data_IF_044820895253
#
_entry.id   IF_044820895253
#
_cell.length_a   1.000
_cell.length_b   1.000
_cell.length_c   1.000
_cell.angle_alpha   90.00
_cell.angle_beta   90.00
_cell.angle_gamma   90.00
#
_symmetry.space_group_name_H-M   'P 1'
#
loop_
_entity.id
_entity.type
_entity.pdbx_description
1 polymer ?
#
# COMPACT_ATOMS: atom_id res chain seq x y z
N UNK A 1 -55.58 -36.44 -17.80
CA UNK A 1 -54.75 -37.43 -16.42
C UNK A 1 -53.96 -36.57 -15.92
N UNK A 2 -54.02 -35.91 -15.32
CA UNK A 2 -54.70 -36.67 -13.96
C UNK A 2 -53.62 -35.84 -12.80
N UNK A 3 -53.60 -35.07 -11.37
CA UNK A 3 -53.23 -34.72 -10.63
C UNK A 3 -52.53 -35.22 -10.12
N UNK A 4 -52.34 -34.56 -9.02
CA UNK A 4 -51.29 -34.49 -7.71
C UNK A 4 -49.92 -34.36 -7.72
N UNK A 5 -49.35 -33.20 -7.75
CA UNK A 5 -48.34 -32.77 -6.38
C UNK A 5 -48.84 -31.23 -5.50
N UNK A 6 -49.60 -31.10 -5.13
CA UNK A 6 -49.84 -29.77 -4.01
C UNK A 6 -50.19 -30.53 -2.92
N UNK A 7 -49.29 -30.25 -2.00
CA UNK A 7 -49.28 -29.99 -0.34
C UNK A 7 -47.91 -30.29 0.25
N UNK A 8 -47.31 -29.62 0.29
CA UNK A 8 -46.12 -29.29 1.37
C UNK A 8 -45.23 -27.67 1.57
N UNK A 9 -46.68 -27.14 1.44
CA UNK A 9 -46.10 -25.80 2.16
C UNK A 9 -46.66 -25.43 3.89
N UNK A 10 -46.40 -25.77 4.62
CA UNK A 10 -46.70 -25.42 6.14
C UNK A 10 -45.86 -25.78 7.62
N UNK A 11 -45.33 -25.05 7.86
CA UNK A 11 -44.63 -24.48 8.95
C UNK A 11 -43.23 -24.88 9.05
N UNK A 12 -42.26 -23.57 9.40
CA UNK A 12 -41.30 -23.55 10.35
C UNK A 12 -41.11 -22.48 10.42
N UNK A 13 -41.87 -21.17 10.58
CA UNK A 13 -41.53 -20.23 11.18
C UNK A 13 -41.08 -20.16 12.91
N UNK A 14 -39.69 -20.39 12.93
CA UNK A 14 -39.66 -20.12 14.61
C UNK A 14 -38.10 -19.56 13.99
N UNK A 15 -37.35 -18.12 15.19
CA UNK A 15 -36.30 -17.91 15.16
C UNK A 15 -35.47 -17.04 14.53
N UNK A 16 -35.93 -15.81 13.52
CA UNK A 16 -34.58 -14.88 13.12
C UNK A 16 -34.20 -14.29 14.23
N UNK A 17 -33.31 -15.34 14.65
CA UNK A 17 -32.39 -14.34 16.33
C UNK A 17 -31.47 -13.57 15.30
N UNK A 18 -31.93 -12.23 15.33
CA UNK A 18 -30.92 -11.10 14.66
C UNK A 18 -29.49 -11.34 15.52
N UNK A 19 -28.67 -11.90 14.61
CA UNK A 19 -27.23 -11.66 15.11
C UNK A 19 -26.95 -10.32 14.88
N UNK A 20 -26.66 -9.52 16.25
CA UNK A 20 -26.46 -8.41 16.13
C UNK A 20 -24.98 -8.45 15.90
N UNK A 21 -24.73 -7.56 14.77
CA UNK A 21 -23.55 -7.59 13.99
C UNK A 21 -22.42 -6.37 15.35
N UNK A 22 -21.64 -7.18 16.30
CA UNK A 22 -21.10 -6.74 16.90
C UNK A 22 -20.08 -5.56 16.09
N UNK A 23 -19.57 -3.75 16.83
CA UNK A 23 -19.35 -3.27 16.17
C UNK A 23 -17.87 -3.37 16.25
N UNK A 24 -17.56 -3.46 14.69
CA UNK A 24 -15.85 -3.66 14.61
C UNK A 24 -14.51 -2.79 15.29
N UNK A 25 -14.56 -2.71 16.38
CA UNK A 25 -13.54 -2.38 16.93
C UNK A 25 -12.64 -2.13 16.61
N UNK A 26 -11.29 -1.03 15.91
CA UNK A 26 -10.08 -0.85 15.90
C UNK A 26 -9.47 -1.61 16.75
N UNK A 27 -9.38 -2.82 16.95
CA UNK A 27 -8.66 -3.58 17.96
C UNK A 27 -7.27 -4.02 17.48
N UNK A 28 -6.94 -4.40 16.59
CA UNK A 28 -6.07 -5.47 15.45
C UNK A 28 -4.35 -5.10 15.97
N UNK A 29 -4.04 -3.34 16.10
CA UNK A 29 -2.34 -3.40 16.59
C UNK A 29 -2.05 -3.33 17.61
N UNK A 30 -2.92 -3.08 18.83
CA UNK A 30 -2.68 -2.69 19.87
C UNK A 30 -2.64 -3.98 20.69
N UNK A 31 -3.53 -5.01 20.33
CA UNK A 31 -3.25 -6.08 21.57
C UNK A 31 -2.48 -7.07 20.97
N UNK A 32 -1.88 -7.13 19.49
CA UNK A 32 -1.21 -8.22 19.25
C UNK A 32 0.75 -7.02 20.06
N UNK A 33 0.46 -6.18 19.58
CA UNK A 33 2.07 -5.33 20.00
C UNK A 33 2.09 -5.83 21.30
N UNK A 34 1.00 -5.78 22.37
CA UNK A 34 0.96 -5.64 23.73
C UNK A 34 1.58 -7.62 24.22
N UNK A 35 1.05 -8.47 23.45
CA UNK A 35 1.45 -9.62 23.24
C UNK A 35 2.88 -9.87 23.27
N UNK A 36 3.66 -9.13 22.76
CA UNK A 36 5.20 -8.96 22.48
C UNK A 36 6.00 -8.42 23.29
N UNK A 37 5.81 -7.73 24.37
CA UNK A 37 6.31 -7.05 25.27
C UNK A 37 7.12 -7.94 26.30
N UNK A 38 7.37 -9.17 26.26
CA UNK A 38 7.97 -10.31 27.26
C UNK A 38 8.93 -10.89 26.03
N UNK A 39 8.76 -10.61 24.47
CA UNK A 39 9.60 -11.55 23.38
C UNK A 39 10.88 -10.79 23.35
N UNK A 40 12.08 -11.29 22.67
CA UNK A 40 12.88 -10.62 22.37
C UNK A 40 13.40 -10.82 20.94
N UNK A 41 13.62 -10.53 20.14
CA UNK A 41 13.94 -10.40 18.23
C UNK A 41 14.47 -11.77 18.39
N UNK A 42 15.72 -12.30 19.13
CA UNK A 42 16.12 -13.65 18.87
C UNK A 42 15.54 -14.90 18.82
N UNK A 43 14.12 -14.76 19.92
CA UNK A 43 13.17 -15.73 20.11
C UNK A 43 12.17 -15.91 19.26
N UNK A 44 12.14 -14.19 18.86
CA UNK A 44 10.85 -14.25 17.43
C UNK A 44 11.55 -15.71 15.67
N UNK A 45 13.07 -14.60 15.49
CA UNK A 45 13.94 -15.30 15.00
C UNK A 45 13.88 -16.85 15.26
N UNK A 46 14.41 -17.78 16.19
CA UNK A 46 13.91 -19.03 16.37
C UNK A 46 12.48 -19.51 16.21
N UNK A 47 11.99 -19.31 17.05
CA UNK A 47 10.41 -19.55 16.62
C UNK A 47 10.02 -19.29 15.07
N UNK A 48 10.36 -18.46 14.20
CA UNK A 48 10.07 -18.13 13.07
C UNK A 48 10.81 -19.48 11.84
N UNK A 49 12.15 -19.29 12.21
CA UNK A 49 13.02 -21.02 11.83
C UNK A 49 12.23 -22.41 11.95
N UNK A 50 11.64 -22.35 12.88
CA UNK A 50 10.81 -23.76 13.00
C UNK A 50 10.05 -23.77 12.91
N UNK A 51 9.23 -23.15 12.30
CA UNK A 51 7.69 -23.34 11.94
C UNK A 51 8.21 -23.06 10.36
N UNK A 52 9.09 -22.29 9.68
CA UNK A 52 9.74 -22.87 8.32
C UNK A 52 9.90 -24.32 8.25
N UNK A 53 10.43 -24.52 8.76
CA UNK A 53 11.02 -26.22 8.99
C UNK A 53 9.82 -27.26 8.88
N UNK A 54 9.06 -26.56 10.25
CA UNK A 54 7.27 -27.68 9.60
C UNK A 54 6.93 -26.94 8.40
N UNK A 55 6.45 -26.00 8.33
CA UNK A 55 6.10 -25.80 6.95
C UNK A 55 6.53 -26.55 5.72
N UNK A 56 7.92 -27.11 5.55
CA UNK A 56 8.86 -27.89 4.46
C UNK A 56 8.65 -28.86 4.96
N UNK A 57 8.91 -29.37 6.20
CA UNK A 57 7.99 -30.72 6.35
C UNK A 57 6.96 -31.39 6.11
N UNK A 58 5.53 -30.88 6.00
CA UNK A 58 4.40 -30.75 5.70
C UNK A 58 3.71 -30.67 4.13
N UNK A 59 4.85 -29.96 3.17
CA UNK A 59 4.99 -30.30 1.93
C UNK A 59 4.08 -28.82 1.38
N UNK A 60 3.42 -28.84 0.23
CA UNK A 60 3.01 -27.88 -0.56
C UNK A 60 1.05 -27.95 -0.45
N UNK A 61 1.05 -29.15 -0.09
CA UNK A 61 -0.38 -29.14 -0.61
C UNK A 61 -1.20 -28.48 0.63
N UNK A 62 -2.10 -27.59 0.41
CA UNK A 62 -3.16 -26.93 1.29
C UNK A 62 -4.08 -27.42 2.01
N UNK A 63 -3.34 -28.13 3.34
CA UNK A 63 -4.29 -28.73 4.10
C UNK A 63 -4.25 -27.74 5.28
N UNK A 64 -5.52 -27.75 5.98
CA UNK A 64 -5.59 -26.56 7.07
C UNK A 64 -4.39 -26.87 7.78
N UNK A 65 -3.69 -27.63 8.21
CA UNK A 65 -2.41 -27.42 9.06
C UNK A 65 -1.40 -26.70 8.66
N UNK A 66 -1.20 -27.20 7.28
CA UNK A 66 -0.23 -26.14 6.13
C UNK A 66 -0.86 -24.75 6.38
N UNK A 67 -1.93 -24.24 6.56
CA UNK A 67 -2.72 -22.82 6.22
C UNK A 67 -2.35 -22.59 7.52
N UNK A 68 -2.51 -23.37 8.17
CA UNK A 68 -2.26 -22.56 10.28
C UNK A 68 -0.81 -22.48 10.16
N UNK A 69 0.16 -22.83 9.95
CA UNK A 69 1.18 -23.16 9.98
C UNK A 69 2.11 -21.37 8.86
N UNK A 70 1.37 -21.50 8.17
CA UNK A 70 1.57 -20.08 7.38
C UNK A 70 0.81 -19.01 7.81
N UNK A 71 0.02 -18.98 8.35
CA UNK A 71 -0.57 -18.08 9.66
C UNK A 71 0.42 -17.55 10.78
N UNK A 72 0.73 -18.31 11.41
CA UNK A 72 1.65 -18.03 12.77
C UNK A 72 2.86 -17.69 12.44
N UNK A 73 3.74 -18.47 10.46
CA UNK A 73 4.82 -17.72 10.26
C UNK A 73 4.88 -16.19 10.27
N UNK A 74 3.39 -15.83 9.90
CA UNK A 74 3.08 -14.12 9.16
C UNK A 74 2.61 -13.98 10.86
N UNK A 75 2.28 -14.24 11.53
CA UNK A 75 2.23 -13.82 12.74
C UNK A 75 3.43 -13.31 13.70
N UNK A 76 4.25 -14.13 13.68
CA UNK A 76 5.86 -14.18 14.13
C UNK A 76 6.70 -13.01 13.64
N UNK A 77 6.52 -13.06 11.98
CA UNK A 77 7.28 -12.30 11.20
C UNK A 77 6.50 -10.92 12.40
N UNK A 78 5.36 -10.58 12.43
CA UNK A 78 4.30 -9.10 13.00
C UNK A 78 5.05 -8.74 13.80
N UNK A 79 5.41 -10.16 14.65
CA UNK A 79 5.75 -9.83 16.40
C UNK A 79 7.25 -9.32 16.53
N UNK A 80 8.01 -9.30 15.25
CA UNK A 80 9.16 -8.83 15.00
C UNK A 80 8.96 -7.41 14.45
N UNK A 81 7.80 -6.95 13.81
CA UNK A 81 7.79 -5.74 13.36
C UNK A 81 7.67 -4.97 14.87
N UNK A 82 6.70 -5.02 15.58
CA UNK A 82 5.96 -4.80 16.50
C UNK A 82 7.48 -4.26 17.84
N UNK A 83 8.43 -5.13 17.41
CA UNK A 83 9.82 -4.84 18.56
C UNK A 83 10.94 -4.36 17.92
N UNK A 84 10.84 -4.26 16.49
CA UNK A 84 11.95 -2.92 16.12
C UNK A 84 11.03 -1.81 15.95
N UNK A 85 9.93 -1.82 15.64
CA UNK A 85 9.03 0.18 15.94
C UNK A 85 9.25 0.65 17.27
N UNK A 86 9.14 -0.50 19.00
CA UNK A 86 9.13 -0.31 19.94
C UNK A 86 10.86 -0.50 20.62
N UNK A 87 11.92 -0.57 19.55
CA UNK A 87 13.24 0.20 20.11
C UNK A 87 13.44 1.83 19.82
N UNK A 88 13.44 2.46 20.97
CA UNK A 88 13.74 3.94 21.19
C UNK A 88 15.54 3.86 20.90
N UNK A 89 15.79 4.48 19.29
CA UNK A 89 16.98 4.55 18.51
C UNK A 89 17.46 6.01 20.15
N UNK A 90 18.61 4.82 20.17
CA UNK A 90 19.68 5.42 21.62
C UNK A 90 19.98 6.85 21.16
N UNK A 91 19.54 8.06 21.33
CA UNK A 91 19.85 9.26 20.83
C UNK A 91 20.14 9.87 22.34
N UNK A 92 21.20 9.89 22.89
CA UNK A 92 21.97 10.42 23.65
C UNK A 92 21.01 12.16 23.87
N UNK A 93 20.48 12.18 24.36
CA UNK A 93 19.55 13.10 25.29
C UNK A 93 20.80 13.98 26.02
N UNK A 94 21.41 15.33 25.56
CA UNK A 94 21.79 15.98 26.11
C UNK A 94 20.62 16.95 26.52
N UNK A 95 20.27 16.35 27.76
CA UNK A 95 19.19 17.65 28.62
C UNK A 95 19.65 19.32 28.60
N UNK A 96 19.70 19.85 28.23
CA UNK A 96 19.52 21.62 28.17
C UNK A 96 18.59 21.72 28.75
N UNK A 97 18.71 22.13 29.79
CA UNK A 97 17.19 22.73 30.87
C UNK A 97 17.40 24.56 30.24
N UNK A 98 16.22 24.41 29.25
CA UNK A 98 15.86 25.72 29.06
C UNK A 98 14.77 26.17 29.79
N UNK A 99 14.97 27.45 30.42
CA UNK A 99 14.05 28.05 31.50
C UNK A 99 13.40 28.46 30.62
N UNK A 100 11.68 27.98 30.62
CA UNK A 100 10.11 28.76 30.46
C UNK A 100 10.52 30.34 30.90
N UNK A 101 10.33 31.43 29.70
CA UNK A 101 10.22 32.41 30.05
C UNK A 101 8.62 32.88 29.18
N UNK A 102 7.91 33.93 30.30
CA UNK A 102 6.63 33.76 29.22
C UNK A 102 6.61 35.03 28.20
N UNK A 103 6.08 34.55 27.15
CA UNK A 103 5.97 35.96 26.23
C UNK A 103 6.12 35.80 24.75
N UNK A 104 5.18 35.81 23.94
CA UNK A 104 5.32 35.90 22.90
C UNK A 104 3.85 35.11 21.68
N UNK A 105 2.55 35.91 21.96
CA UNK A 105 2.16 34.96 20.69
C UNK A 105 2.62 34.85 19.38
N UNK A 106 2.96 33.25 18.85
CA UNK A 106 3.51 33.30 17.83
C UNK A 106 1.87 33.15 16.89
N UNK A 107 1.96 33.95 15.74
CA UNK A 107 0.71 33.58 14.73
C UNK A 107 0.60 32.03 14.62
N UNK A 108 -0.65 31.39 14.49
CA UNK A 108 -0.51 29.98 14.12
C UNK A 108 0.41 29.54 13.17
N UNK A 109 1.08 28.48 13.03
CA UNK A 109 2.31 28.05 12.19
C UNK A 109 0.81 27.59 11.13
N UNK A 110 1.04 27.97 10.25
CA UNK A 110 -0.01 27.18 8.75
C UNK A 110 0.69 25.80 8.68
N UNK A 111 -0.67 24.93 9.18
CA UNK A 111 -0.04 23.52 9.03
C UNK A 111 -0.08 23.65 7.30
N UNK A 112 0.20 22.32 6.58
CA UNK A 112 0.44 22.23 5.32
C UNK A 112 -1.01 21.42 4.83
N UNK A 113 -1.96 21.16 4.25
CA UNK A 113 -2.81 20.61 3.83
C UNK A 113 -2.72 20.28 2.41
N UNK A 114 -2.60 18.93 2.13
CA UNK A 114 -2.66 18.08 0.79
C UNK A 114 -4.32 17.54 0.52
N UNK A 115 -4.58 17.78 -0.20
CA UNK A 115 -6.06 17.16 -1.13
C UNK A 115 -5.63 16.21 -2.35
N UNK A 116 -6.11 15.08 -1.57
CA UNK A 116 -5.89 14.28 -2.70
C UNK A 116 -7.26 13.75 -2.81
N UNK A 117 -7.69 13.37 -3.97
CA UNK A 117 -8.96 12.72 -4.67
C UNK A 117 -8.63 11.22 -4.47
N UNK A 118 -9.63 10.28 -4.23
CA UNK A 118 -9.61 8.68 -4.45
C UNK A 118 -10.88 8.17 -4.89
N UNK A 119 -10.40 6.92 -5.42
CA UNK A 119 -11.16 5.80 -5.79
C UNK A 119 -11.28 4.61 -4.92
N UNK A 120 -12.97 4.10 -4.04
CA UNK A 120 -12.28 3.08 -3.20
C UNK A 120 -13.54 2.31 -3.26
N UNK A 121 -13.08 0.70 -3.30
CA UNK A 121 -14.35 -0.39 -3.56
C UNK A 121 -14.25 -1.02 -1.71
N UNK A 122 -14.22 -0.26 -1.20
CA UNK A 122 -14.44 -0.56 0.44
C UNK A 122 -15.83 -0.06 1.06
N UNK A 123 -16.42 -0.57 1.54
CA UNK A 123 -17.86 -1.04 2.47
C UNK A 123 -17.69 0.63 2.69
N UNK A 124 -19.02 1.28 2.71
CA UNK A 124 -19.25 2.47 4.06
C UNK A 124 -19.38 1.48 5.22
N UNK A 125 -18.99 2.27 6.24
CA UNK A 125 -19.33 2.03 7.58
C UNK A 125 -20.51 2.09 8.36
N UNK A 126 -21.62 3.48 8.08
CA UNK A 126 -22.21 4.38 8.33
C UNK A 126 -21.48 5.79 9.43
N UNK A 127 -20.32 5.23 9.59
CA UNK A 127 -19.80 6.27 10.90
C UNK A 127 -19.19 7.95 9.68
N UNK A 128 -19.67 8.98 9.89
CA UNK A 128 -19.25 9.94 10.10
C UNK A 128 -17.80 10.25 10.72
N UNK A 129 -16.93 9.62 11.05
CA UNK A 129 -15.41 9.76 11.41
C UNK A 129 -15.14 9.59 10.54
N UNK A 130 -13.75 10.83 9.77
CA UNK A 130 -13.69 10.20 8.60
C UNK A 130 -12.38 9.14 8.30
N UNK A 131 -11.95 8.72 9.70
CA UNK A 131 -10.82 7.36 9.72
C UNK A 131 -12.31 6.02 10.20
N UNK A 132 -13.30 6.03 9.80
CA UNK A 132 -13.99 5.07 10.42
C UNK A 132 -14.71 4.91 9.12
N UNK A 133 -14.98 6.08 8.18
CA UNK A 133 -15.91 6.08 7.21
C UNK A 133 -15.88 4.61 6.47
N UNK A 134 -14.66 4.41 6.00
CA UNK A 134 -14.74 3.03 5.28
C UNK A 134 -13.89 2.03 5.77
N UNK A 135 -14.74 0.75 5.67
CA UNK A 135 -14.18 -0.84 6.21
C UNK A 135 -13.48 -1.31 5.45
N UNK A 136 -13.17 -2.76 5.33
CA UNK A 136 -12.31 -3.51 4.83
C UNK A 136 -13.05 -4.53 4.23
N UNK A 137 -14.78 -4.47 4.04
CA UNK A 137 -15.25 -4.97 3.07
C UNK A 137 -15.09 -5.06 2.06
N UNK A 138 -15.27 -5.81 0.43
CA UNK A 138 -15.55 -5.45 -0.14
C UNK A 138 -16.75 -5.00 -1.40
N UNK A 139 -16.69 -3.94 -1.55
CA UNK A 139 -18.09 -3.46 -2.46
C UNK A 139 -17.73 -3.74 -4.43
N UNK A 140 -18.74 -4.54 -4.64
CA UNK A 140 -18.18 -4.66 -6.24
C UNK A 140 -18.50 -3.58 -7.36
N UNK A 141 -18.45 -2.03 -6.80
CA UNK A 141 -18.40 -1.07 -7.65
C UNK A 141 -17.40 -0.05 -7.09
N UNK A 142 -16.51 1.39 -7.28
CA UNK A 142 -15.91 1.65 -6.62
C UNK A 142 -16.78 3.21 -6.95
N UNK A 143 -16.09 3.88 -5.21
CA UNK A 143 -16.73 5.14 -5.32
C UNK A 143 -15.40 6.49 -5.38
N UNK A 144 -16.21 7.60 -5.50
CA UNK A 144 -15.25 8.53 -5.36
C UNK A 144 -15.20 9.28 -4.40
N UNK A 145 -14.44 10.33 -4.28
CA UNK A 145 -14.30 11.01 -3.27
C UNK A 145 -12.41 12.07 -3.27
N UNK A 146 -12.70 12.81 -2.36
CA UNK A 146 -11.84 13.59 -1.74
C UNK A 146 -11.21 13.42 -0.15
N UNK A 147 -10.31 13.48 0.05
CA UNK A 147 -9.50 13.72 1.14
C UNK A 147 -8.32 14.65 1.90
N UNK A 148 -8.71 15.44 2.88
CA UNK A 148 -7.65 16.16 3.07
C UNK A 148 -6.60 15.85 4.49
N UNK A 149 -5.56 15.30 4.00
CA UNK A 149 -4.83 15.26 5.36
C UNK A 149 -3.62 16.78 5.19
N UNK A 150 -3.58 17.02 6.47
CA UNK A 150 -2.16 17.58 6.81
C UNK A 150 -1.01 17.22 7.49
N UNK A 151 -0.11 17.48 6.79
CA UNK A 151 1.35 17.03 7.26
C UNK A 151 1.94 18.17 8.46
N UNK A 152 2.40 17.92 8.81
CA UNK A 152 3.16 18.61 10.10
C UNK A 152 4.45 19.36 9.96
N UNK A 153 4.89 20.34 10.39
CA UNK A 153 5.84 21.18 9.97
C UNK A 153 7.43 20.51 9.91
N UNK A 154 7.22 19.76 10.85
CA UNK A 154 8.48 19.27 11.33
C UNK A 154 8.31 17.31 10.06
N UNK A 155 8.05 17.73 9.59
CA UNK A 155 7.53 16.50 8.25
C UNK A 155 9.10 15.88 7.54
N UNK A 156 9.41 15.04 7.71
CA UNK A 156 10.87 14.28 6.97
C UNK A 156 10.21 13.21 5.83
N UNK A 157 11.38 13.48 4.74
CA UNK A 157 10.86 13.27 3.74
C UNK A 157 10.84 11.19 3.78
N UNK A 158 9.73 10.69 3.58
CA UNK A 158 9.24 9.54 3.56
C UNK A 158 8.88 8.99 4.95
N UNK A 159 9.01 10.30 6.05
CA UNK A 159 8.40 9.33 7.58
C UNK A 159 6.89 9.84 6.88
N UNK A 160 5.64 8.87 7.61
CA UNK A 160 4.48 9.51 7.61
C UNK A 160 4.22 9.43 9.70
N UNK A 161 4.43 10.43 9.84
CA UNK A 161 4.36 10.77 11.63
C UNK A 161 3.16 10.63 12.10
N UNK A 162 3.01 9.25 12.97
CA UNK A 162 2.09 8.51 13.30
C UNK A 162 2.21 9.07 14.85
N UNK A 163 1.17 8.92 15.82
CA UNK A 163 1.18 9.35 17.35
C UNK A 163 1.83 7.33 17.48
N UNK A 164 2.48 7.57 18.74
CA UNK A 164 2.92 5.86 19.75
C UNK A 164 1.53 5.30 19.24
N UNK A 165 1.62 4.09 19.09
CA UNK A 165 0.14 3.02 19.26
C UNK A 165 -0.47 2.87 20.60
N UNK A 166 0.17 3.43 21.79
CA UNK A 166 -0.25 3.70 22.87
C UNK A 166 -0.84 4.94 23.22
N UNK A 167 -0.33 5.69 22.84
CA UNK A 167 -0.45 6.93 22.73
C UNK A 167 -1.88 7.56 22.14
N UNK A 168 -2.05 6.70 21.14
CA UNK A 168 -3.44 6.72 20.26
C UNK A 168 -5.05 6.76 20.72
N UNK A 169 -4.38 5.50 22.19
CA UNK A 169 -5.94 5.28 23.00
C UNK A 169 -6.63 6.05 23.70
N UNK A 170 -5.24 7.23 24.45
CA UNK A 170 -5.54 8.43 25.19
C UNK A 170 -5.34 9.54 24.47
N UNK A 171 -4.95 9.86 23.19
CA UNK A 171 -4.83 11.08 22.96
C UNK A 171 -4.83 11.11 21.67
N UNK A 172 -5.93 12.06 20.81
CA UNK A 172 -5.95 12.57 19.91
C UNK A 172 -4.21 12.68 18.77
N UNK A 173 -4.67 12.52 17.30
CA UNK A 173 -3.52 13.23 17.10
C UNK A 173 -2.99 14.86 17.13
N UNK A 174 -1.57 15.33 17.02
CA UNK A 174 -1.28 16.34 16.98
C UNK A 174 -1.11 16.94 15.57
N UNK A 175 -1.59 17.71 14.79
CA UNK A 175 -1.24 18.25 13.62
C UNK A 175 -0.26 18.42 13.28
N UNK A 176 -0.13 19.50 14.54
CA UNK A 176 1.40 20.16 14.48
C UNK A 176 2.20 19.12 14.64
N UNK A 177 2.23 17.47 15.21
CA UNK A 177 3.93 16.77 15.01
C UNK A 177 3.16 15.18 14.12
N UNK A 178 1.89 15.03 13.56
CA UNK A 178 1.67 14.19 13.15
C UNK A 178 0.92 14.35 12.13
N UNK A 179 0.32 13.24 11.06
CA UNK A 179 -0.25 12.89 9.78
C UNK A 179 -1.74 13.00 10.33
N UNK A 180 -2.57 14.06 9.74
CA UNK A 180 -4.04 13.61 10.05
C UNK A 180 -4.64 13.36 8.69
N UNK A 181 -5.61 12.69 8.79
CA UNK A 181 -6.62 12.79 8.17
C UNK A 181 -8.09 13.58 8.57
N UNK A 182 -7.64 14.89 7.86
CA UNK A 182 -8.59 16.03 8.64
C UNK A 182 -10.52 15.34 7.92
N UNK A 183 -10.33 15.32 6.80
CA UNK A 183 -11.66 14.97 6.19
C UNK A 183 -11.99 13.92 4.96
N UNK A 184 -12.52 13.47 4.89
CA UNK A 184 -13.09 12.35 4.05
C UNK A 184 -14.45 12.71 3.42
N UNK A 185 -14.42 13.26 2.23
CA UNK A 185 -15.86 13.63 1.39
C UNK A 185 -16.17 12.64 0.39
N UNK A 186 -16.82 11.68 0.59
CA UNK A 186 -17.59 11.01 -0.92
C UNK A 186 -18.26 11.79 -1.89
N UNK A 187 -18.17 11.53 -3.09
CA UNK A 187 -18.54 12.39 -4.29
C UNK A 187 -19.48 11.67 -4.79
N UNK A 188 -20.12 12.07 -5.58
CA UNK A 188 -21.18 11.51 -6.73
C UNK A 188 -20.41 11.42 -7.74
N UNK A 189 -19.85 10.57 -8.78
CA UNK A 189 -19.16 9.80 -9.83
C UNK A 189 -18.88 11.50 -10.74
N UNK A 190 -20.27 12.15 -10.96
CA UNK A 190 -20.09 13.08 -12.43
C UNK A 190 -19.40 14.68 -11.38
N UNK A 191 -20.00 14.53 -10.44
CA UNK A 191 -19.43 15.79 -9.49
C UNK A 191 -17.75 15.94 -9.33
N UNK A 192 -17.28 14.15 -8.84
CA UNK A 192 -16.12 14.14 -8.59
C UNK A 192 -15.03 14.15 -10.01
N UNK A 193 -15.35 14.14 -11.25
CA UNK A 193 -15.22 14.01 -12.53
C UNK A 193 -15.39 15.34 -12.94
N UNK A 194 -16.12 16.35 -12.47
CA UNK A 194 -15.83 17.57 -12.86
C UNK A 194 -15.03 18.75 -11.85
N UNK A 195 -14.95 18.08 -10.60
CA UNK A 195 -14.20 18.73 -9.79
C UNK A 195 -12.98 18.16 -10.17
N UNK A 196 -12.44 17.51 -10.55
CA UNK A 196 -11.13 16.90 -11.21
C UNK A 196 -10.84 17.05 -12.39
N UNK A 197 -11.72 17.43 -13.34
CA UNK A 197 -11.43 18.04 -14.66
C UNK A 197 -11.19 19.45 -14.30
N UNK A 198 -11.73 20.02 -13.40
CA UNK A 198 -11.82 21.72 -13.15
C UNK A 198 -10.34 21.56 -12.76
N UNK A 199 -9.51 20.68 -12.19
CA UNK A 199 -8.21 21.25 -11.19
C UNK A 199 -7.86 20.56 -12.38
N UNK A 200 -7.69 19.85 -13.29
CA UNK A 200 -6.40 19.31 -14.18
C UNK A 200 -6.33 20.28 -15.58
N UNK A 201 -7.51 21.13 -15.71
CA UNK A 201 -7.77 22.49 -16.12
C UNK A 201 -7.10 23.73 -15.67
N UNK A 202 -6.89 23.99 -14.72
CA UNK A 202 -6.61 24.89 -14.24
C UNK A 202 -4.96 25.52 -14.44
N UNK A 203 -5.09 26.95 -14.41
CA UNK A 203 -3.83 27.57 -15.03
C UNK A 203 -2.71 27.23 -14.13
N UNK A 204 -1.75 26.58 -14.91
CA UNK A 204 -0.57 26.03 -14.34
C UNK A 204 -0.43 24.49 -13.94
N UNK A 205 -1.56 23.76 -13.75
CA UNK A 205 -1.72 22.62 -13.98
C UNK A 205 -0.89 21.75 -14.37
N UNK A 206 -0.63 20.77 -14.07
CA UNK A 206 0.42 19.85 -14.81
C UNK A 206 -0.13 18.80 -15.79
N UNK A 207 -1.67 18.36 -15.72
CA UNK A 207 -2.42 18.07 -16.66
C UNK A 207 -2.35 16.43 -15.74
N UNK A 208 -1.87 16.11 -15.00
CA UNK A 208 -0.90 14.94 -14.64
C UNK A 208 -1.97 14.11 -13.20
N UNK A 209 -1.84 13.39 -12.75
CA UNK A 209 -2.26 12.38 -12.25
C UNK A 209 -1.12 11.02 -11.56
N UNK A 210 -0.96 11.69 -10.49
CA UNK A 210 -0.02 10.33 -9.48
C UNK A 210 -0.89 9.57 -8.93
N UNK A 211 -1.18 8.41 -9.02
CA UNK A 211 -1.51 7.52 -8.30
C UNK A 211 -1.25 6.35 -7.29
N UNK A 212 -1.55 6.38 -5.97
CA UNK A 212 -0.90 5.72 -5.14
C UNK A 212 -1.92 4.30 -4.45
N UNK A 213 -1.49 3.18 -4.67
CA UNK A 213 -2.07 1.98 -4.84
C UNK A 213 -1.06 1.37 -3.12
N UNK A 214 -2.14 1.47 -2.66
CA UNK A 214 -1.63 0.41 -1.40
C UNK A 214 -1.35 -0.99 -1.07
N UNK A 215 -0.92 -1.46 -0.47
CA UNK A 215 -0.49 -2.81 0.29
C UNK A 215 -1.20 -3.81 0.92
N UNK A 216 -0.45 -4.73 1.29
CA UNK A 216 -1.68 -5.52 2.55
C UNK A 216 -1.35 -4.41 3.74
N UNK A 217 -2.33 -5.00 4.67
CA UNK A 217 -2.75 -4.56 5.97
C UNK A 217 -3.30 -3.05 5.78
N UNK A 218 -3.64 -2.10 5.16
CA UNK A 218 -3.26 -1.01 5.39
C UNK A 218 -4.90 -0.89 4.75
N UNK A 219 -5.35 0.05 6.05
CA UNK A 219 -6.86 0.91 6.18
C UNK A 219 -6.70 1.98 4.94
N UNK A 220 -8.09 2.27 5.02
CA UNK A 220 -8.48 3.90 4.07
C UNK A 220 -7.58 4.78 4.47
N UNK A 221 -7.12 5.32 5.69
CA UNK A 221 -6.56 6.01 6.35
C UNK A 221 -5.03 6.38 6.05
N UNK A 222 -4.78 4.76 6.04
CA UNK A 222 -2.91 4.32 6.17
C UNK A 222 -2.87 4.84 4.42
N UNK A 223 -3.58 4.84 3.79
CA UNK A 223 -3.42 4.83 2.13
C UNK A 223 -3.80 6.11 1.41
N UNK A 224 -4.90 7.09 2.44
CA UNK A 224 -4.72 8.45 2.01
C UNK A 224 -3.75 9.47 2.63
N UNK A 225 -2.89 8.98 3.60
CA UNK A 225 -1.70 9.73 4.66
C UNK A 225 -0.31 9.29 3.48
N UNK A 226 -0.58 8.07 3.07
CA UNK A 226 1.10 7.56 2.17
C UNK A 226 0.68 8.59 0.74
N UNK A 227 -0.56 8.70 0.47
CA UNK A 227 -0.62 9.36 -0.88
C UNK A 227 0.02 11.01 -0.63
N UNK A 228 -1.08 10.93 0.04
CA UNK A 228 -0.30 12.99 0.64
C UNK A 228 0.88 13.09 0.99
N UNK A 229 1.92 11.83 1.65
CA UNK A 229 3.33 12.29 1.95
C UNK A 229 3.95 11.73 0.68
N UNK A 230 3.78 11.21 -0.23
CA UNK A 230 4.06 11.13 -1.29
C UNK A 230 4.43 11.88 -2.31
N UNK A 231 3.05 12.60 -2.16
CA UNK A 231 2.72 13.82 -2.81
C UNK A 231 3.21 14.87 -2.59
N UNK A 232 3.65 15.38 -1.79
CA UNK A 232 4.35 16.48 -1.01
C UNK A 232 6.07 16.15 -0.79
N UNK A 233 6.70 15.10 -0.87
CA UNK A 233 8.09 14.81 -0.71
C UNK A 233 8.36 14.34 -2.35
N UNK A 234 7.61 14.82 -3.35
CA UNK A 234 7.95 14.58 -4.35
C UNK A 234 7.97 15.74 -5.08
N UNK A 235 6.90 16.85 -4.10
CA UNK A 235 6.63 18.45 -4.53
C UNK A 235 6.00 18.27 -5.76
N UNK A 236 5.24 17.24 -6.35
CA UNK A 236 4.42 16.83 -7.25
C UNK A 236 2.80 18.28 -7.75
N UNK A 237 3.15 18.65 -8.97
CA UNK A 237 2.23 19.71 -9.19
C UNK A 237 1.06 19.28 -9.98
N UNK A 238 0.92 18.25 -10.29
CA UNK A 238 -0.13 17.40 -10.35
C UNK A 238 -1.56 17.16 -9.51
N UNK A 239 -2.18 16.26 -9.92
CA UNK A 239 -3.48 15.85 -9.04
C UNK A 239 -3.31 14.93 -8.45
N UNK A 240 -2.40 14.80 -6.47
CA UNK A 240 -2.88 13.53 -5.64
C UNK A 240 -4.08 12.88 -5.89
N UNK A 241 -3.72 10.88 -6.43
CA UNK A 241 -5.03 10.45 -6.05
C UNK A 241 -4.56 8.83 -5.50
N UNK A 242 -5.24 8.48 -4.67
CA UNK A 242 -5.30 7.03 -4.51
C UNK A 242 -6.33 6.04 -4.61
N UNK A 243 -6.05 4.93 -4.92
CA UNK A 243 -6.78 3.59 -5.35
C UNK A 243 -6.92 2.90 -3.52
N UNK A 244 -8.23 2.61 -2.90
CA UNK A 244 -7.91 1.99 -1.56
C UNK A 244 -8.64 0.69 -1.96
N UNK A 245 -8.03 0.09 -1.92
CA UNK A 245 -8.88 -1.68 -2.34
C UNK A 245 -9.00 -2.09 -0.75
N UNK A 246 -10.13 -3.23 -0.39
CA UNK A 246 -10.30 -3.34 0.90
C UNK A 246 -9.72 -4.43 1.10
N UNK A 247 -8.73 -3.79 1.91
CA UNK A 247 -7.57 -4.70 3.26
C UNK A 247 -8.49 -4.70 4.31
N UNK A 248 -8.66 -6.10 4.87
CA UNK A 248 -8.80 -5.80 6.00
C UNK A 248 -8.30 -4.79 7.09
N UNK A 249 -6.74 -3.71 6.83
CA UNK A 249 -5.79 -3.72 7.98
C UNK A 249 -5.40 -4.85 9.15
N UNK A 250 -5.52 -5.86 9.03
CA UNK A 250 -5.40 -6.64 9.91
C UNK A 250 -4.08 -8.06 9.53
N UNK A 251 -2.96 -7.97 10.23
CA UNK A 251 -2.12 -8.95 9.97
C UNK A 251 -2.46 -10.31 9.72
N UNK A 252 -3.38 -10.78 10.15
CA UNK A 252 -3.81 -12.31 10.41
C UNK A 252 -4.74 -12.68 8.83
N UNK A 253 -5.01 -11.43 8.60
CA UNK A 253 -6.06 -11.05 7.39
C UNK A 253 -4.80 -11.47 5.97
N UNK A 254 -3.69 -12.00 5.77
CA UNK A 254 -3.18 -11.86 4.48
C UNK A 254 -3.84 -12.72 3.45
N UNK A 255 -4.24 -14.14 3.35
CA UNK A 255 -4.77 -14.51 2.62
C UNK A 255 -6.32 -14.47 2.48
N UNK A 256 -7.22 -13.52 3.66
CA UNK A 256 -8.26 -12.39 2.93
C UNK A 256 -7.95 -11.28 1.72
N UNK A 257 -6.83 -10.91 2.22
CA UNK A 257 -6.42 -9.95 1.63
C UNK A 257 -6.18 -9.83 0.36
N UNK A 258 -5.42 -11.34 -0.24
CA UNK A 258 -5.12 -11.70 -0.97
C UNK A 258 -6.19 -11.59 -2.64
N UNK A 259 -7.17 -12.37 -1.43
CA UNK A 259 -8.42 -12.51 -2.46
C UNK A 259 -9.27 -11.49 -2.64
N UNK A 260 -9.28 -9.62 -1.53
CA UNK A 260 -9.78 -8.96 -1.66
C UNK A 260 -8.89 -7.86 -3.17
N UNK A 261 -7.57 -8.60 -2.84
CA UNK A 261 -6.72 -7.73 -3.74
C UNK A 261 -7.28 -8.36 -5.08
N UNK A 262 -7.45 -9.53 -5.81
CA UNK A 262 -8.14 -9.92 -6.87
C UNK A 262 -9.47 -9.58 -7.40
N UNK A 263 -10.26 -9.83 -6.59
CA UNK A 263 -11.36 -9.16 -6.78
C UNK A 263 -11.83 -7.59 -7.24
N UNK A 264 -10.54 -6.87 -6.46
CA UNK A 264 -10.09 -5.89 -7.14
C UNK A 264 -9.50 -5.68 -8.62
N UNK A 265 -9.26 -6.13 -8.66
CA UNK A 265 -8.01 -6.35 -10.28
C UNK A 265 -9.26 -5.09 -11.24
N UNK A 266 -10.18 -6.01 -11.34
CA UNK A 266 -11.64 -5.30 -12.41
C UNK A 266 -11.81 -3.95 -12.12
N UNK A 267 -11.76 -4.01 -10.77
CA UNK A 267 -12.23 -2.54 -10.61
C UNK A 267 -11.44 -1.59 -10.56
N UNK A 268 -10.17 -1.83 -10.71
CA UNK A 268 -9.15 -0.94 -10.99
C UNK A 268 -8.91 -0.50 -12.56
N UNK A 269 -9.23 -1.78 -13.02
CA UNK A 269 -9.11 -1.99 -14.50
C UNK A 269 -10.17 -0.78 -15.31
N UNK A 270 -11.53 -1.12 -14.63
CA UNK A 270 -12.34 0.69 -15.13
C UNK A 270 -12.32 1.89 -14.18
N UNK A 271 -11.34 1.83 -13.30
CA UNK A 271 -11.09 2.91 -12.45
C UNK A 271 -9.89 4.27 -13.64
N UNK A 272 -9.39 2.92 -14.31
CA UNK A 272 -8.11 3.81 -15.15
C UNK A 272 -8.64 3.67 -16.77
N UNK A 273 -9.77 3.02 -16.90
CA UNK A 273 -10.63 3.53 -18.06
C UNK A 273 -11.17 4.74 -17.76
N UNK A 274 -11.63 5.15 -16.66
CA UNK A 274 -12.40 5.83 -16.45
C UNK A 274 -11.48 6.84 -16.51
N UNK A 275 -10.19 7.11 -15.54
CA UNK A 275 -9.19 8.27 -15.49
C UNK A 275 -9.11 8.91 -16.85
N UNK A 276 -8.93 7.79 -18.21
CA UNK A 276 -7.96 8.14 -19.40
C UNK A 276 -9.17 8.39 -20.43
N UNK A 277 -10.95 8.07 -19.89
CA UNK A 277 -11.48 8.77 -21.26
C UNK A 277 -12.56 9.69 -20.53
N UNK A 278 -12.51 10.24 -19.59
CA UNK A 278 -13.63 11.14 -18.98
C UNK A 278 -12.84 12.35 -18.40
N UNK A 279 -11.36 12.13 -17.91
CA UNK A 279 -10.55 13.09 -17.52
C UNK A 279 -9.53 14.11 -18.22
N UNK A 280 -9.41 15.31 -18.81
CA UNK A 280 -8.41 16.04 -19.47
C UNK A 280 -6.83 15.30 -18.97
N UNK A 281 -6.54 14.23 -18.69
CA UNK A 281 -5.55 13.70 -18.30
C UNK A 281 -4.61 13.64 -19.22
N UNK A 282 -3.39 14.13 -19.12
CA UNK A 282 -2.17 14.03 -20.31
C UNK A 282 -1.21 12.81 -19.56
N UNK A 283 -0.87 12.66 -19.04
CA UNK A 283 0.36 11.91 -17.95
C UNK A 283 -0.51 11.19 -16.77
N UNK A 284 -0.48 9.63 -16.19
CA UNK A 284 -0.85 9.24 -15.44
C UNK A 284 0.75 8.39 -14.87
N UNK A 285 1.24 8.40 -13.47
CA UNK A 285 2.08 7.82 -13.01
C UNK A 285 1.55 7.06 -11.76
N UNK A 286 1.73 6.02 -12.14
CA UNK A 286 1.68 5.10 -10.90
C UNK A 286 1.93 4.38 -9.84
N UNK A 287 2.34 4.72 -8.36
CA UNK A 287 3.09 3.97 -7.72
C UNK A 287 1.72 3.10 -6.70
N UNK A 288 2.41 1.54 -6.83
CA UNK A 288 1.69 0.26 -6.51
C UNK A 288 2.96 -0.26 -5.61
N UNK A 289 2.34 -0.43 -4.18
CA UNK A 289 3.06 -0.96 -2.91
C UNK A 289 2.82 -2.41 -2.43
N UNK A 290 3.48 -3.48 -2.49
CA UNK A 290 3.58 -5.12 -2.22
C UNK A 290 2.16 -5.76 -2.76
N UNK A 291 1.38 -5.86 -2.13
CA UNK A 291 -0.18 -6.95 -2.59
C UNK A 291 -0.74 -5.71 -3.71
N UNK A 292 -1.10 -4.34 -3.15
CA UNK A 292 -1.34 -3.35 -4.08
C UNK A 292 -0.49 -3.70 -5.51
N UNK A 293 0.46 -4.25 -6.17
CA UNK A 293 1.01 -4.32 -7.47
C UNK A 293 0.69 -5.44 -8.19
N UNK A 294 -0.26 -6.29 -7.46
CA UNK A 294 -0.76 -7.29 -8.09
C UNK A 294 -2.10 -6.92 -8.74
N UNK A 295 -2.92 -5.98 -7.82
CA UNK A 295 -3.85 -5.14 -8.23
C UNK A 295 -3.90 -4.41 -9.36
N UNK A 296 -2.94 -4.00 -9.75
CA UNK A 296 -2.35 -3.23 -10.86
C UNK A 296 -1.88 -3.48 -12.21
N UNK A 297 -0.81 -4.52 -12.00
CA UNK A 297 -0.12 -5.35 -13.00
C UNK A 297 -1.16 -6.29 -13.78
N UNK A 298 -2.00 -6.95 -13.01
CA UNK A 298 -3.14 -7.12 -13.71
C UNK A 298 -4.30 -6.90 -13.99
N UNK A 299 -4.83 -5.56 -13.65
CA UNK A 299 -5.58 -5.21 -14.32
C UNK A 299 -4.83 -4.07 -15.37
N UNK A 300 -3.78 -3.95 -15.80
CA UNK A 300 -2.37 -3.19 -16.77
C UNK A 300 -2.52 -4.31 -17.88
N UNK A 301 -2.26 -5.66 -17.22
CA UNK A 301 -2.33 -6.81 -18.15
C UNK A 301 -3.76 -7.20 -19.01
N UNK A 302 -5.19 -7.05 -18.14
CA UNK A 302 -6.04 -7.38 -18.91
C UNK A 302 -6.07 -6.40 -20.22
N UNK A 303 -5.70 -4.71 -19.36
CA UNK A 303 -6.59 -3.78 -20.29
C UNK A 303 -5.55 -3.92 -21.50
N UNK A 304 -4.08 -4.21 -21.57
CA UNK A 304 -3.30 -4.53 -22.63
C UNK A 304 -4.03 -5.76 -23.62
N UNK A 305 -4.15 -6.67 -23.06
CA UNK A 305 -4.97 -7.88 -23.91
C UNK A 305 -6.04 -7.49 -24.77
N UNK A 306 -7.55 -6.71 -23.76
CA UNK A 306 -8.09 -6.32 -24.23
C UNK A 306 -7.58 -5.11 -25.76
N UNK A 307 -6.54 -4.62 -25.90
CA UNK A 307 -6.13 -3.77 -27.04
C UNK A 307 -6.56 -2.32 -26.35
N UNK A 308 -6.96 -1.83 -25.03
CA UNK A 308 -6.86 -0.89 -25.11
C UNK A 308 -6.32 0.47 -25.07
N UNK A 309 -6.42 1.69 -25.81
CA UNK A 309 -5.11 2.55 -25.70
C UNK A 309 -4.41 2.99 -24.43
N UNK A 310 -3.25 3.05 -24.13
CA UNK A 310 -2.69 3.14 -22.62
C UNK A 310 -1.67 5.06 -23.03
N UNK A 311 -2.07 5.50 -24.15
CA UNK A 311 -1.43 6.89 -24.32
C UNK A 311 -1.36 8.06 -23.06
N UNK A 312 -1.71 8.07 -22.09
CA UNK A 312 -1.94 8.61 -21.11
C UNK A 312 -1.11 7.95 -19.96
N UNK A 313 -0.62 6.71 -19.61
CA UNK A 313 -0.12 5.68 -18.61
C UNK A 313 1.69 5.77 -19.18
N UNK A 314 2.32 6.88 -18.02
CA UNK A 314 3.92 6.93 -18.60
C UNK A 314 4.65 5.89 -17.46
N UNK A 315 4.26 6.39 -15.97
CA UNK A 315 5.08 5.40 -15.16
C UNK A 315 4.45 4.43 -14.29
N UNK A 316 5.16 2.95 -14.52
CA UNK A 316 4.29 2.37 -13.72
C UNK A 316 5.40 1.72 -12.85
N UNK A 317 5.21 1.97 -11.30
CA UNK A 317 6.45 1.94 -10.13
C UNK A 317 6.14 1.06 -9.00
N UNK A 318 6.58 0.46 -9.36
CA UNK A 318 6.38 -1.29 -8.37
C UNK A 318 7.16 -1.57 -7.04
N UNK A 319 6.77 -0.50 -6.02
CA UNK A 319 7.71 -1.11 -4.72
C UNK A 319 6.97 -2.17 -3.97
N UNK A 320 8.41 -2.61 -3.94
CA UNK A 320 8.19 -4.35 -3.41
C UNK A 320 7.55 -5.33 -3.76
N UNK A 321 7.03 -5.26 -4.77
CA UNK A 321 5.97 -6.24 -5.62
C UNK A 321 6.50 -7.66 -4.97
N UNK A 322 4.78 -8.02 -4.32
CA UNK A 322 4.38 -9.24 -3.66
C UNK A 322 3.65 -10.46 -5.23
N UNK A 323 4.47 -10.31 -5.81
CA UNK A 323 4.13 -10.95 -6.94
C UNK A 323 4.47 -12.21 -7.20
N UNK A 324 4.45 -13.04 -7.23
CA UNK A 324 5.20 -14.34 -8.11
C UNK A 324 5.93 -14.16 -9.76
N UNK A 325 7.47 -14.53 -8.91
CA UNK A 325 8.34 -13.68 -10.15
C UNK A 325 8.19 -14.46 -11.56
N UNK A 326 7.32 -16.16 -11.57
CA UNK A 326 7.43 -16.68 -12.81
C UNK A 326 6.29 -16.71 -13.54
N UNK A 327 5.04 -15.69 -12.48
CA UNK A 327 3.80 -15.35 -13.22
C UNK A 327 4.57 -13.71 -13.66
N UNK A 328 5.03 -13.25 -13.01
CA UNK A 328 4.84 -11.61 -13.96
C UNK A 328 5.63 -11.95 -15.13
N UNK A 329 7.00 -12.95 -14.90
CA UNK A 329 7.65 -13.10 -16.03
C UNK A 329 7.21 -13.81 -17.27
N UNK A 330 6.25 -14.52 -17.16
CA UNK A 330 5.68 -15.68 -18.12
C UNK A 330 4.31 -14.92 -18.74
N UNK A 331 3.22 -13.83 -18.15
CA UNK A 331 2.01 -13.56 -18.64
C UNK A 331 1.99 -11.97 -17.99
N UNK A 332 2.73 -11.16 -17.57
CA UNK A 332 2.46 -10.32 -17.04
C UNK A 332 3.45 -9.04 -17.56
N UNK A 333 4.65 -9.10 -17.70
CA UNK A 333 5.78 -8.43 -17.74
C UNK A 333 5.88 -8.16 -19.67
N UNK A 334 5.87 -9.33 -20.48
CA UNK A 334 5.32 -9.04 -22.20
C UNK A 334 4.18 -8.19 -22.47
N UNK A 335 3.10 -8.21 -20.91
CA UNK A 335 2.06 -7.26 -21.75
C UNK A 335 2.40 -5.84 -21.25
N UNK A 336 3.18 -5.57 -20.03
CA UNK A 336 3.30 -4.55 -19.51
C UNK A 336 4.18 -3.59 -20.81
N UNK A 337 5.47 -4.48 -21.09
CA UNK A 337 6.36 -4.16 -21.93
C UNK A 337 6.22 -3.69 -23.14
N UNK A 338 4.42 -4.18 -23.78
CA UNK A 338 4.10 -3.48 -25.44
C UNK A 338 3.48 -2.94 -25.09
N UNK A 339 2.87 -2.03 -23.65
CA UNK A 339 2.07 -0.75 -23.62
C UNK A 339 3.11 0.60 -24.04
N UNK A 340 2.70 0.93 -25.42
CA UNK A 340 3.39 2.11 -25.74
C UNK A 340 3.42 3.13 -24.84
N UNK A 341 4.58 3.70 -24.17
CA UNK A 341 4.66 5.05 -23.45
C UNK A 341 4.87 4.69 -22.12
N UNK A 342 4.28 3.49 -21.79
CA UNK A 342 4.67 2.95 -20.38
C UNK A 342 6.05 2.61 -20.12
N UNK A 343 6.78 3.17 -19.33
CA UNK A 343 7.38 2.83 -18.73
C UNK A 343 7.60 2.03 -17.19
N UNK A 344 8.14 1.18 -16.82
CA UNK A 344 7.71 -0.15 -15.76
C UNK A 344 9.08 -0.21 -15.02
N UNK A 345 9.28 0.44 -14.01
CA UNK A 345 9.91 0.46 -12.76
C UNK A 345 9.93 -0.38 -11.75
N UNK A 346 10.63 -1.52 -11.24
CA UNK A 346 11.00 -2.74 -10.32
C UNK A 346 11.77 -1.89 -9.02
N UNK A 347 11.48 -1.77 -7.83
CA UNK A 347 12.23 -1.69 -6.86
C UNK A 347 12.02 -2.98 -6.03
N UNK A 348 13.34 -3.43 -5.60
CA UNK A 348 13.11 -4.96 -4.67
C UNK A 348 14.24 -4.80 -3.95
N UNK A 349 14.46 -5.47 -2.89
CA UNK A 349 15.41 -5.65 -1.62
C UNK A 349 15.48 -6.95 -1.21
N UNK A 350 16.64 -7.13 -0.27
CA UNK A 350 17.33 -8.47 0.12
C UNK A 350 16.56 -8.20 1.59
N UNK A 351 16.49 -7.53 1.97
CA UNK A 351 16.33 -6.79 3.34
C UNK A 351 14.51 -6.81 3.71
N UNK A 352 13.95 -7.02 3.03
CA UNK A 352 12.36 -7.02 2.76
C UNK A 352 11.55 -8.70 3.48
N UNK A 353 11.67 -8.66 4.83
CA UNK A 353 11.43 -9.67 5.59
C UNK A 353 9.48 -9.81 5.24
N UNK A 354 8.65 -8.99 4.84
CA UNK A 354 7.85 -9.28 4.72
C UNK A 354 7.43 -10.14 3.27
N UNK A 355 8.26 -9.90 2.46
CA UNK A 355 8.30 -10.33 1.02
C UNK A 355 9.12 -12.26 1.12
N UNK A 356 10.28 -12.06 1.87
CA UNK A 356 10.73 -13.37 2.21
C UNK A 356 9.72 -14.32 3.28
N UNK A 357 8.70 -13.73 3.87
CA UNK A 357 7.66 -14.41 4.27
C UNK A 357 6.36 -14.79 3.59
N UNK A 358 6.18 -14.01 2.71
CA UNK A 358 4.94 -14.66 1.49
C UNK A 358 5.69 -15.64 0.81
N UNK A 359 6.94 -15.38 0.20
CA UNK A 359 7.73 -16.30 -0.68
C UNK A 359 7.71 -17.81 0.15
N UNK A 360 7.99 -17.72 1.68
CA UNK A 360 7.43 -18.79 1.91
C UNK A 360 6.61 -19.48 2.41
N UNK A 361 5.44 -18.99 2.24
CA UNK A 361 4.03 -18.88 2.35
C UNK A 361 3.45 -19.47 0.74
N UNK A 362 4.02 -19.32 0.05
CA UNK A 362 3.61 -19.45 -1.56
C UNK A 362 4.47 -20.08 -1.94
N UNK A 363 5.97 -20.85 -1.71
CA UNK A 363 6.62 -21.70 -2.53
C UNK A 363 7.28 -20.87 -3.51
N UNK A 364 7.06 -19.31 -3.87
CA UNK A 364 7.41 -18.99 -5.20
C UNK A 364 8.37 -17.58 -4.76
N UNK A 365 9.70 -17.36 -5.36
CA UNK A 365 10.08 -16.09 -5.51
C UNK A 365 9.32 -14.77 -5.92
N UNK A 366 9.24 -14.12 -5.06
CA UNK A 366 8.50 -12.70 -5.48
C UNK A 366 9.17 -12.05 -6.23
N UNK A 367 9.02 -10.87 -7.04
CA UNK A 367 9.24 -10.28 -8.20
C UNK A 367 10.16 -9.03 -7.11
N UNK A 368 9.62 -8.54 -5.82
CA UNK A 368 10.30 -7.62 -4.78
C UNK A 368 11.36 -8.26 -4.29
N UNK A 369 11.57 -9.74 -4.01
CA UNK A 369 12.52 -10.31 -3.25
C UNK A 369 13.77 -10.35 -4.28
N UNK A 370 15.24 -10.03 -3.21
CA UNK A 370 16.22 -10.47 -4.26
C UNK A 370 17.38 -11.49 -3.58
N UNK A 371 16.92 -12.39 -2.33
CA UNK A 371 17.85 -13.50 -2.01
C UNK A 371 17.87 -14.21 -2.60
N UNK A 372 16.85 -14.76 -3.46
CA UNK A 372 16.97 -15.25 -4.40
C UNK A 372 17.68 -15.32 -6.06
N UNK A 373 18.16 -13.82 -6.08
CA UNK A 373 18.58 -13.38 -7.09
C UNK A 373 17.27 -11.98 -7.49
N UNK A 374 17.89 -10.88 -8.20
CA UNK A 374 17.10 -9.87 -8.82
C UNK A 374 16.58 -10.24 -9.79
N UNK A 375 14.80 -10.07 -10.50
CA UNK A 375 14.16 -10.40 -10.80
C UNK A 375 14.90 -9.08 -12.25
N UNK A 376 14.87 -9.72 -13.47
CA UNK A 376 14.29 -8.70 -14.37
C UNK A 376 14.66 -9.44 -15.73
N UNK A 377 14.00 -8.52 -16.43
CA UNK A 377 12.89 -8.66 -17.56
C UNK A 377 13.16 -7.51 -18.68
N UNK A 378 13.53 -7.68 -20.54
CA UNK A 378 13.78 -6.77 -20.93
C UNK A 378 12.51 -5.68 -21.30
N UNK A 379 13.21 -4.61 -21.13
CA UNK A 379 11.90 -3.60 -20.82
C UNK A 379 11.66 -3.16 -19.58
N UNK A 380 11.82 -3.60 -18.64
CA UNK A 380 11.77 -3.64 -17.03
C UNK A 380 13.23 -3.01 -16.60
N UNK A 381 12.86 -1.73 -15.51
CA UNK A 381 13.99 -1.33 -15.04
C UNK A 381 13.92 -1.68 -13.70
N UNK A 382 14.80 -2.86 -13.51
CA UNK A 382 14.79 -3.32 -12.22
C UNK A 382 15.92 -2.64 -10.99
N UNK A 383 15.60 -2.16 -9.84
CA UNK A 383 16.43 -1.52 -9.01
C UNK A 383 16.11 -2.58 -7.56
N UNK A 384 17.86 -3.06 -7.33
CA UNK A 384 18.09 -3.45 -5.80
C UNK A 384 18.49 -2.15 -4.78
N UNK A 385 17.06 -2.05 -4.18
CA UNK A 385 17.22 -1.07 -3.17
C UNK A 385 17.66 -1.76 -2.03
N UNK A 386 18.39 -2.73 -1.68
CA UNK A 386 19.06 -3.25 -0.65
C UNK A 386 19.53 -2.43 0.57
N UNK A 387 20.73 -1.44 -0.65
CA UNK A 387 21.64 -0.82 -0.11
C UNK A 387 21.40 0.37 0.85
N UNK A 388 20.20 0.75 -0.13
CA UNK A 388 19.25 2.04 0.57
C UNK A 388 18.11 1.47 2.17
N UNK A 389 17.87 0.67 2.30
CA UNK A 389 17.15 0.29 3.21
C UNK A 389 17.54 -0.25 4.68
N UNK A 390 18.88 0.79 4.60
CA UNK A 390 19.75 0.76 6.01
C UNK A 390 19.03 1.22 7.45
N UNK A 391 17.77 1.63 6.77
CA UNK A 391 16.85 2.29 8.29
C UNK A 391 16.35 1.02 8.79
N UNK A 392 16.61 0.92 10.19
CA UNK A 392 16.10 0.19 11.27
C UNK A 392 14.34 0.10 11.32
N UNK A 393 13.75 0.52 10.33
CA UNK A 393 12.46 1.28 10.53
C UNK A 393 11.23 -0.48 10.07
N UNK A 394 10.50 -0.73 10.55
CA UNK A 394 9.67 -1.82 10.01
C UNK A 394 10.33 -2.97 9.14
N UNK A 395 9.83 -4.03 9.52
CA UNK A 395 10.49 -4.94 8.62
C UNK A 395 11.22 -4.86 6.90
N UNK A 396 11.66 -4.03 6.91
CA UNK A 396 12.63 -3.38 5.30
C UNK A 396 11.09 -3.65 4.24
N UNK A 397 10.16 -3.42 5.17
CA UNK A 397 9.36 -3.78 3.71
C UNK A 397 8.16 -2.20 3.19
N UNK A 398 8.67 -0.98 3.68
CA UNK A 398 7.92 0.22 3.58
C UNK A 398 9.18 0.96 2.47
N UNK A 399 10.06 0.13 2.56
CA UNK A 399 11.06 1.52 2.49
C UNK A 399 11.64 2.10 0.73
N UNK A 400 10.61 1.64 0.10
CA UNK A 400 10.24 2.41 -1.16
C UNK A 400 10.12 3.65 -1.08
N UNK A 401 8.88 3.41 0.03
CA UNK A 401 8.24 5.23 0.54
C UNK A 401 8.85 5.58 1.88
N UNK A 402 9.53 4.80 2.59
CA UNK A 402 10.22 5.65 3.68
C UNK A 402 11.67 6.12 3.53
N UNK A 403 11.75 5.64 2.22
CA UNK A 403 13.27 5.73 2.10
C UNK A 403 14.00 7.03 1.63
N UNK A 404 14.67 8.07 1.46
CA UNK A 404 14.82 9.35 1.70
C UNK A 404 15.67 9.73 -0.08
N UNK A 405 16.57 8.55 -0.13
CA UNK A 405 16.97 7.92 -1.47
C UNK A 405 16.19 7.78 -2.21
N UNK A 406 15.25 6.33 -1.85
CA UNK A 406 14.26 6.02 -2.69
C UNK A 406 13.23 6.96 -3.33
N UNK A 407 12.95 7.89 -2.66
CA UNK A 407 11.75 9.13 -3.10
C UNK A 407 12.25 9.90 -3.89
N UNK A 408 14.00 10.59 -3.72
CA UNK A 408 14.64 11.01 -4.82
C UNK A 408 14.68 10.55 -6.09
N UNK A 409 14.83 9.43 -5.91
CA UNK A 409 14.62 8.07 -7.13
C UNK A 409 13.65 8.72 -8.05
N UNK A 410 12.57 7.70 -6.86
CA UNK A 410 11.40 8.39 -7.78
C UNK A 410 10.87 9.41 -8.43
N UNK A 411 11.34 10.68 -7.48
CA UNK A 411 10.75 12.38 -7.77
C UNK A 411 11.63 12.33 -9.56
N UNK A 412 13.06 11.95 -9.62
CA UNK A 412 13.40 12.11 -10.54
C UNK A 412 13.10 11.21 -12.08
N UNK A 413 12.56 10.00 -11.86
CA UNK A 413 11.10 9.36 -13.02
C UNK A 413 10.04 10.38 -12.83
N UNK A 414 9.05 10.67 -11.70
CA UNK A 414 8.02 11.47 -12.04
C UNK A 414 8.17 13.01 -12.73
N UNK A 415 8.71 13.45 -12.33
CA UNK A 415 9.52 14.89 -12.84
C UNK A 415 9.83 14.90 -14.18
N UNK A 416 11.26 14.06 -14.52
CA UNK A 416 12.08 14.63 -15.04
C UNK A 416 12.14 12.99 -15.97
N UNK A 417 11.44 11.77 -16.23
CA UNK A 417 11.44 10.99 -17.31
C UNK A 417 12.79 10.41 -17.18
N UNK A 418 13.52 10.71 -16.03
CA UNK A 418 14.91 10.41 -15.51
C UNK A 418 14.86 8.94 -15.87
N UNK A 419 16.29 8.25 -17.06
CA UNK A 419 16.72 7.09 -16.97
C UNK A 419 17.52 6.60 -15.43
N UNK A 420 17.73 4.95 -15.08
CA UNK A 420 18.09 4.97 -13.69
C UNK A 420 20.10 5.64 -14.40
N UNK A 421 20.67 5.40 -15.10
CA UNK A 421 21.96 6.21 -15.26
C UNK A 421 21.71 7.49 -15.02
N UNK A 422 20.90 8.48 -15.74
CA UNK A 422 20.93 9.99 -15.25
C UNK A 422 20.33 9.87 -13.52
N UNK A 423 19.90 8.96 -13.04
CA UNK A 423 19.53 8.99 -11.39
C UNK A 423 20.87 9.21 -11.05
N UNK A 424 22.07 8.49 -11.18
CA UNK A 424 23.02 8.22 -10.27
C UNK A 424 23.08 6.41 -10.62
N UNK A 425 22.28 5.87 -10.62
CA UNK A 425 22.38 4.33 -9.99
C UNK A 425 23.31 3.28 -11.16
N UNK A 426 23.98 2.65 -10.24
CA UNK A 426 25.44 2.00 -10.91
C UNK A 426 24.36 0.66 -11.40
N UNK A 427 24.50 0.55 -12.87
CA UNK A 427 24.88 -0.71 -13.13
C UNK A 427 24.93 -2.41 -13.06
N UNK A 428 24.69 -3.34 -12.57
CA UNK A 428 24.74 -4.45 -12.17
C UNK A 428 24.27 -5.49 -12.95
N UNK A 429 24.61 -6.86 -12.52
CA UNK A 429 24.41 -8.37 -13.79
C UNK A 429 25.02 -7.64 -15.30
N UNK A 430 24.55 -8.82 -15.94
CA UNK A 430 25.16 -8.85 -17.77
C UNK A 430 24.32 -9.22 -18.68
N UNK A 431 24.23 -8.62 -19.57
CA UNK A 431 23.01 -8.66 -20.93
C UNK A 431 22.49 -10.15 -20.57
N UNK A 432 21.82 -10.59 -20.55
CA UNK A 432 19.96 -9.63 -20.82
C UNK A 432 19.79 -9.37 -19.36
N UNK A 433 20.26 -9.83 -18.12
CA UNK A 433 20.12 -9.51 -16.94
C UNK A 433 20.86 -8.52 -16.16
N UNK A 434 20.61 -7.32 -16.90
CA UNK A 434 21.21 -6.21 -16.10
C UNK A 434 20.20 -5.70 -15.50
N UNK A 435 20.46 -4.85 -13.80
CA UNK A 435 19.61 -3.95 -13.03
C UNK A 435 20.31 -3.21 -12.83
N UNK A 436 20.09 -2.26 -11.62
CA UNK A 436 20.14 -1.01 -11.18
C UNK A 436 20.52 -1.12 -9.73
N UNK A 437 21.55 -0.39 -8.76
CA UNK A 437 22.12 -0.64 -7.45
C UNK A 437 21.96 0.92 -7.02
N UNK A 438 21.65 1.18 -5.87
CA UNK A 438 22.27 2.69 -4.99
C UNK A 438 23.46 2.46 -5.18
N UNK A 439 24.61 3.85 -5.31
CA UNK A 439 25.65 3.76 -4.81
C UNK A 439 25.89 3.45 -3.67
#
# INVERSE_FOLDING_TARGET
MGRQLLLLLGMLAMGAGAVQAQPSQAIGETETCRSVANETLQSLQTRKAGLEQELKRLGERPTPTVRKVQEDILDVVFQMECLNVAQPTNLKRSVAKRSVGPGGGGAPKELVEVTTYYATNRNKTGSLEPVKLYGGNYEGNFHYGRAVVSIPKTHKPGEVEKPNPLMRLIFEPDPSKHFVLKSVEPLDMDVARKEMAQKLNAPGSAKAILVFVHGYNSGFNDAAMRAAQITYDLNFQGMPFFYSWPSAARIRAYLPDEESARLSESIFENLIEDLTTKLPVTDIYIVAHSMGTRVVSHALQHRAEKGKPNTQLRELLLAAPDINAELFRGVIAPKLTAMQGLRTTVYASSSDLALMASKVVHGYQRVGETTSGVFTYPGIETIDASSASSSSRALGHSYVVDTPSVIGDIKSIVLNHATAKQRGLTSSGAVPNVYWKFP
#
